data_IF_684997161886
#
_entry.id   IF_684997161886
#
_cell.length_a   1.000
_cell.length_b   1.000
_cell.length_c   1.000
_cell.angle_alpha   90.00
_cell.angle_beta   90.00
_cell.angle_gamma   90.00
#
_symmetry.space_group_name_H-M   'P 1'
#
loop_
_entity.id
_entity.type
_entity.pdbx_description
1 polymer ?
#
# COMPACT_ATOMS: atom_id res chain seq x y z
N UNK A 1 -25.62 3.92 -15.21
CA UNK A 1 -25.08 3.80 -14.16
C UNK A 1 -24.31 2.23 -13.91
N UNK A 2 -25.35 1.48 -12.86
CA UNK A 2 -24.96 -0.25 -12.85
C UNK A 2 -25.80 -1.02 -13.07
N UNK A 3 -25.70 -1.57 -14.18
CA UNK A 3 -26.80 -2.27 -14.66
C UNK A 3 -26.20 -3.81 -15.07
N UNK A 4 -26.31 -4.68 -14.07
CA UNK A 4 -26.01 -6.13 -14.25
C UNK A 4 -27.05 -7.24 -15.06
N UNK A 5 -28.16 -6.89 -15.88
CA UNK A 5 -29.28 -7.60 -16.36
C UNK A 5 -28.22 -8.59 -17.48
N UNK A 6 -27.27 -8.24 -17.99
CA UNK A 6 -27.18 -8.66 -19.06
C UNK A 6 -25.96 -9.79 -19.16
N UNK A 7 -25.58 -10.07 -17.97
CA UNK A 7 -24.79 -11.85 -18.10
C UNK A 7 -25.17 -12.53 -16.41
N UNK A 8 -25.20 -13.74 -16.71
CA UNK A 8 -25.42 -14.24 -15.00
C UNK A 8 -24.20 -13.84 -14.24
N UNK A 9 -25.21 -13.59 -12.84
CA UNK A 9 -24.26 -13.67 -11.55
C UNK A 9 -23.79 -14.93 -11.41
N UNK A 10 -22.73 -15.11 -10.85
CA UNK A 10 -21.98 -16.49 -10.40
C UNK A 10 -21.72 -16.11 -9.31
N UNK A 11 -22.36 -16.90 -8.24
CA UNK A 11 -22.08 -17.47 -6.69
C UNK A 11 -21.70 -18.46 -6.22
N UNK A 12 -20.36 -18.84 -6.36
CA UNK A 12 -19.79 -20.28 -5.59
C UNK A 12 -18.82 -19.44 -4.13
N UNK A 13 -18.63 -20.43 -3.56
CA UNK A 13 -18.05 -20.24 -2.21
C UNK A 13 -16.56 -20.01 -2.47
N UNK A 14 -15.84 -19.88 -3.71
CA UNK A 14 -14.53 -20.14 -4.22
C UNK A 14 -14.16 -18.90 -5.58
N UNK A 15 -15.42 -18.77 -6.47
CA UNK A 15 -15.63 -17.66 -7.62
C UNK A 15 -17.07 -17.03 -7.21
N UNK A 16 -16.68 -15.72 -7.58
CA UNK A 16 -17.62 -15.19 -7.22
C UNK A 16 -17.68 -14.15 -9.10
N UNK A 17 -18.77 -13.99 -9.91
CA UNK A 17 -18.46 -13.20 -11.52
C UNK A 17 -19.67 -12.32 -11.31
N UNK A 18 -19.28 -11.17 -11.18
CA UNK A 18 -20.39 -10.34 -12.16
C UNK A 18 -19.99 -8.74 -13.06
N UNK A 19 -20.54 -8.57 -13.94
CA UNK A 19 -20.28 -8.12 -15.46
C UNK A 19 -21.64 -7.18 -14.74
N UNK A 20 -21.02 -5.94 -15.48
CA UNK A 20 -22.15 -5.04 -15.85
C UNK A 20 -22.08 -3.96 -17.05
N UNK A 21 -22.76 -3.57 -17.16
CA UNK A 21 -22.71 -2.13 -18.35
C UNK A 21 -22.11 -1.01 -18.00
N UNK A 22 -21.48 -0.35 -18.43
CA UNK A 22 -20.85 1.08 -18.09
C UNK A 22 -21.39 1.96 -19.38
N UNK A 23 -21.92 3.18 -19.01
CA UNK A 23 -22.72 4.33 -19.91
C UNK A 23 -21.80 4.74 -20.71
N UNK A 24 -20.34 4.54 -20.61
CA UNK A 24 -19.42 4.88 -21.70
C UNK A 24 -18.16 4.64 -21.58
N UNK A 25 -16.82 4.50 -22.13
CA UNK A 25 -15.86 3.81 -22.09
C UNK A 25 -14.44 4.77 -21.31
N UNK A 26 -15.19 5.93 -20.82
CA UNK A 26 -14.47 6.67 -20.03
C UNK A 26 -14.07 6.07 -18.63
N UNK A 27 -13.85 5.14 -18.42
CA UNK A 27 -13.46 5.06 -16.90
C UNK A 27 -12.16 5.33 -16.98
N UNK A 28 -11.65 5.11 -15.59
CA UNK A 28 -10.45 5.46 -14.97
C UNK A 28 -10.61 4.29 -13.28
N UNK A 29 -9.14 4.66 -13.16
CA UNK A 29 -9.12 4.02 -11.84
C UNK A 29 -8.51 2.26 -11.46
N UNK A 30 -8.73 2.03 -10.39
CA UNK A 30 -8.54 0.46 -10.03
C UNK A 30 -7.02 0.09 -9.81
N UNK A 31 -6.16 -0.41 -9.03
CA UNK A 31 -5.23 -1.26 -8.84
C UNK A 31 -4.79 -1.52 -7.54
N UNK A 32 -3.81 -1.81 -7.33
CA UNK A 32 -2.02 -1.09 -7.71
C UNK A 32 -2.21 -2.23 -8.75
N UNK A 33 -1.48 -1.55 -9.86
CA UNK A 33 -1.51 -2.17 -11.38
C UNK A 33 -0.60 -1.03 -12.20
N UNK A 34 0.09 -1.59 -12.91
CA UNK A 34 1.00 -0.46 -13.96
C UNK A 34 0.21 -0.49 -15.16
N UNK A 35 -0.72 0.77 -15.13
CA UNK A 35 -1.36 1.30 -16.15
C UNK A 35 -0.57 1.74 -17.58
N UNK A 36 -0.84 1.86 -18.53
CA UNK A 36 -0.02 2.54 -19.74
C UNK A 36 -0.73 3.82 -19.90
N UNK A 37 -2.51 3.81 -19.52
CA UNK A 37 -2.76 4.85 -19.40
C UNK A 37 -3.27 5.52 -18.18
N UNK A 38 -4.25 6.71 -18.19
CA UNK A 38 -4.88 7.20 -16.97
C UNK A 38 -6.61 6.67 -17.40
N UNK A 39 -6.73 6.87 -18.71
CA UNK A 39 -7.78 6.04 -19.10
C UNK A 39 -7.77 4.96 -19.73
N UNK A 40 -9.14 3.85 -19.47
CA UNK A 40 -8.41 2.57 -19.51
C UNK A 40 -9.14 2.45 -20.74
N UNK A 41 -8.20 1.32 -21.59
CA UNK A 41 -8.70 0.72 -23.20
C UNK A 41 -9.60 -0.69 -22.90
N UNK A 42 -10.32 0.00 -23.60
CA UNK A 42 -11.80 -1.09 -23.60
C UNK A 42 -11.54 -1.84 -24.85
N UNK A 43 -10.73 -1.55 -25.80
CA UNK A 43 -10.37 -2.58 -26.91
C UNK A 43 -9.15 -3.52 -26.84
N UNK A 44 -8.48 -3.18 -26.08
CA UNK A 44 -7.42 -4.27 -25.75
C UNK A 44 -7.88 -5.36 -24.46
N UNK A 45 -9.14 -5.11 -24.32
CA UNK A 45 -9.66 -6.07 -22.93
C UNK A 45 -8.61 -6.69 -21.90
N UNK A 46 -8.04 -5.83 -21.41
CA UNK A 46 -6.71 -6.42 -20.53
C UNK A 46 -7.44 -7.11 -19.11
N UNK A 47 -6.95 -8.02 -18.93
CA UNK A 47 -7.44 -8.50 -17.47
C UNK A 47 -5.95 -8.14 -16.59
N UNK A 48 -6.62 -7.66 -15.59
CA UNK A 48 -6.03 -6.63 -14.46
C UNK A 48 -5.92 -7.75 -13.13
N UNK A 49 -5.40 -8.54 -12.36
CA UNK A 49 -5.11 -9.20 -11.27
C UNK A 49 -5.29 -7.92 -10.25
N UNK A 50 -5.67 -8.29 -9.25
CA UNK A 50 -5.92 -7.45 -7.81
C UNK A 50 -5.43 -8.37 -7.03
N UNK A 51 -4.01 -8.09 -6.06
CA UNK A 51 -3.76 -8.48 -5.21
C UNK A 51 -2.27 -8.25 -4.51
N UNK A 52 -2.10 -8.31 -3.30
CA UNK A 52 -1.07 -7.46 -2.54
C UNK A 52 0.09 -8.29 -2.66
N UNK A 53 1.30 -7.65 -3.64
CA UNK A 53 2.53 -8.38 -3.54
C UNK A 53 3.64 -7.85 -4.12
N UNK A 54 4.82 -7.92 -3.76
CA UNK A 54 5.98 -7.89 -3.62
C UNK A 54 6.58 -7.55 -5.50
N UNK A 55 6.17 -7.04 -6.35
CA UNK A 55 6.28 -7.16 -7.59
C UNK A 55 6.56 -5.40 -8.13
N UNK A 56 7.59 -4.81 -8.26
CA UNK A 56 7.66 -3.64 -9.29
C UNK A 56 7.14 -3.58 -9.71
N UNK A 57 6.47 -1.69 -10.04
CA UNK A 57 5.76 -1.65 -11.27
C UNK A 57 6.36 -1.16 -12.67
N UNK A 58 6.74 -2.53 -13.51
CA UNK A 58 7.47 -3.03 -14.14
C UNK A 58 6.41 -3.14 -15.13
N UNK A 59 6.84 -3.48 -16.43
CA UNK A 59 5.88 -3.68 -17.71
C UNK A 59 4.97 -4.69 -17.86
N UNK A 60 3.52 -4.69 -17.62
CA UNK A 60 2.70 -5.98 -18.26
C UNK A 60 1.71 -5.67 -16.97
N UNK A 61 0.96 -6.10 -17.21
CA UNK A 61 -0.46 -6.10 -16.66
C UNK A 61 -0.43 -6.68 -15.01
N UNK A 62 0.54 -6.43 -14.41
CA UNK A 62 0.95 -7.40 -13.04
C UNK A 62 0.09 -6.79 -11.47
N UNK A 63 -0.16 -7.48 -10.69
CA UNK A 63 -0.48 -6.92 -9.70
C UNK A 63 0.77 -6.47 -8.79
N UNK A 64 0.43 -5.63 -8.11
CA UNK A 64 1.39 -4.78 -7.15
C UNK A 64 1.35 -4.64 -5.32
N UNK A 65 1.52 -4.01 -5.16
CA UNK A 65 1.45 -3.77 -3.88
C UNK A 65 -0.07 -3.61 -3.23
N UNK A 66 -0.58 -2.31 -3.38
CA UNK A 66 -1.94 -2.33 -3.12
C UNK A 66 -3.03 -3.04 -3.46
N UNK A 67 -3.93 -2.71 -2.96
CA UNK A 67 -5.29 -3.80 -3.24
C UNK A 67 -6.33 -2.76 -3.31
N UNK A 68 -6.75 -1.99 -4.15
CA UNK A 68 -7.71 -0.85 -4.46
C UNK A 68 -8.67 -1.49 -5.89
N UNK A 69 -10.01 -1.99 -5.66
CA UNK A 69 -11.04 -2.36 -6.78
C UNK A 69 -12.07 -1.47 -6.24
N UNK A 70 -11.63 0.16 -6.91
CA UNK A 70 -12.29 1.69 -7.16
C UNK A 70 -12.18 2.12 -8.60
N UNK A 71 -12.96 2.53 -9.09
CA UNK A 71 -13.49 2.69 -10.45
C UNK A 71 -14.07 4.10 -10.21
N UNK A 72 -14.01 4.98 -11.60
CA UNK A 72 -14.42 5.96 -12.14
C UNK A 72 -14.86 6.30 -13.42
N UNK A 73 -16.14 6.54 -13.25
CA UNK A 73 -16.49 6.37 -15.13
C UNK A 73 -17.50 7.61 -15.39
N UNK A 74 -17.10 8.19 -16.66
CA UNK A 74 -18.24 9.11 -16.73
C UNK A 74 -19.65 8.87 -17.57
N UNK A 75 -20.63 9.86 -17.14
CA UNK A 75 -22.35 8.90 -17.48
C UNK A 75 -22.46 10.20 -19.05
N UNK A 76 -23.12 9.42 -19.81
CA UNK A 76 -23.29 10.35 -21.44
C UNK A 76 -24.01 11.74 -21.19
N UNK A 77 -24.48 12.06 -19.92
CA UNK A 77 -24.57 13.62 -19.67
C UNK A 77 -23.23 14.60 -19.14
N UNK A 78 -22.15 13.85 -18.85
CA UNK A 78 -21.12 14.38 -18.79
C UNK A 78 -20.68 14.21 -16.87
N UNK A 79 -21.51 13.77 -16.85
CA UNK A 79 -22.12 13.50 -14.94
C UNK A 79 -21.14 12.31 -14.35
N UNK A 80 -20.80 12.16 -13.43
CA UNK A 80 -19.47 10.96 -13.17
C UNK A 80 -20.02 10.01 -11.76
N UNK A 81 -19.62 8.53 -12.02
CA UNK A 81 -20.32 7.73 -10.76
C UNK A 81 -18.64 7.02 -10.37
N UNK A 82 -18.79 6.72 -9.25
CA UNK A 82 -17.57 5.63 -8.67
C UNK A 82 -18.18 3.99 -8.13
N UNK A 83 -17.92 3.73 -7.85
CA UNK A 83 -17.95 1.73 -7.95
C UNK A 83 -16.81 1.54 -6.87
N UNK A 84 -17.78 1.38 -5.88
CA UNK A 84 -16.13 0.37 -4.98
C UNK A 84 -17.03 -1.01 -4.35
N UNK A 85 -15.94 -2.35 -4.96
CA UNK A 85 -16.20 -3.82 -4.57
C UNK A 85 -15.23 -3.29 -3.72
N UNK A 86 -16.16 -3.77 -2.58
CA UNK A 86 -15.54 -3.83 -1.22
C UNK A 86 -15.16 -5.07 -0.90
N UNK A 87 -13.99 -5.73 -1.29
CA UNK A 87 -13.80 -6.91 -1.28
C UNK A 87 -11.99 -7.20 -0.98
N UNK A 88 -11.91 -8.13 0.13
CA UNK A 88 -10.33 -7.79 0.24
C UNK A 88 -9.68 -9.55 -0.53
N UNK A 89 -10.43 -10.38 -0.98
CA UNK A 89 -9.77 -11.60 -1.59
C UNK A 89 -9.39 -11.57 -2.94
N UNK A 90 -8.35 -12.55 -3.58
CA UNK A 90 -7.65 -12.06 -4.47
C UNK A 90 -9.08 -12.06 -5.47
N UNK A 91 -8.77 -10.90 -6.61
CA UNK A 91 -9.53 -10.58 -7.82
C UNK A 91 -9.13 -10.07 -9.11
N UNK A 92 -9.73 -9.86 -9.91
CA UNK A 92 -9.35 -9.59 -10.67
C UNK A 92 -10.30 -8.26 -11.53
N UNK A 93 -9.96 -7.67 -12.65
CA UNK A 93 -11.04 -7.28 -13.66
C UNK A 93 -10.69 -6.76 -14.77
N UNK A 94 -11.63 -6.49 -16.01
CA UNK A 94 -12.08 -6.40 -16.76
C UNK A 94 -13.01 -5.42 -17.66
N UNK A 95 -11.90 -4.48 -18.17
CA UNK A 95 -13.12 -2.91 -18.97
C UNK A 95 -12.60 -4.05 -20.54
N UNK A 96 -13.98 -4.19 -21.29
CA UNK A 96 -14.55 -4.67 -22.34
C UNK A 96 -15.71 -4.02 -23.12
N UNK A 97 -15.86 -4.82 -24.54
CA UNK A 97 -17.02 -3.94 -25.08
C UNK A 97 -18.06 -5.50 -25.31
N UNK A 98 -18.92 -5.63 -24.58
CA UNK A 98 -19.96 -6.24 -25.22
C UNK A 98 -20.20 -6.80 -26.51
N UNK A 99 -19.99 -7.72 -27.03
CA UNK A 99 -20.32 -7.70 -28.68
C UNK A 99 -19.80 -6.77 -29.64
N UNK A 100 -18.88 -6.39 -28.62
CA UNK A 100 -17.98 -5.34 -29.53
C UNK A 100 -18.65 -3.89 -29.34
N UNK A 101 -19.40 -3.53 -29.16
CA UNK A 101 -20.30 -2.45 -29.13
C UNK A 101 -20.70 -1.61 -27.26
N UNK A 102 -20.94 -2.57 -26.57
CA UNK A 102 -21.60 -2.05 -24.68
C UNK A 102 -20.39 -2.20 -24.03
N UNK A 103 -19.89 -0.57 -23.65
CA UNK A 103 -18.90 -0.84 -22.75
C UNK A 103 -19.27 -1.74 -21.63
N UNK A 104 -18.60 -2.25 -21.21
CA UNK A 104 -18.61 -3.22 -20.14
C UNK A 104 -17.63 -3.46 -18.94
N UNK A 105 -18.15 -3.62 -17.00
CA UNK A 105 -16.95 -4.35 -16.73
C UNK A 105 -17.25 -6.03 -16.42
N UNK A 106 -16.33 -6.70 -16.32
CA UNK A 106 -16.50 -8.02 -15.53
C UNK A 106 -15.18 -8.02 -14.23
N UNK A 107 -16.12 -8.02 -12.84
CA UNK A 107 -15.35 -8.30 -11.87
C UNK A 107 -15.73 -10.14 -11.65
N UNK A 108 -14.36 -10.30 -10.89
CA UNK A 108 -13.99 -11.70 -10.72
C UNK A 108 -13.02 -11.99 -8.95
N UNK A 109 -13.77 -12.75 -8.26
CA UNK A 109 -13.15 -12.77 -7.09
C UNK A 109 -13.04 -14.28 -6.67
N UNK A 110 -12.11 -14.38 -5.90
CA UNK A 110 -11.96 -16.27 -5.40
C UNK A 110 -12.56 -16.44 -4.31
N UNK A 111 -13.48 -15.27 -3.10
CA UNK A 111 -14.31 -15.23 -2.01
C UNK A 111 -14.64 -13.83 -1.40
N UNK A 112 -14.90 -14.10 -0.56
CA UNK A 112 -15.95 -13.10 0.15
C UNK A 112 -17.07 -13.27 -0.37
N UNK A 113 -17.77 -11.39 -0.34
CA UNK A 113 -19.06 -11.37 -0.93
C UNK A 113 -19.12 -10.15 -1.69
N UNK A 114 -20.67 -10.30 -2.34
CA UNK A 114 -20.51 -9.23 -3.23
C UNK A 114 -20.54 -8.06 -2.11
N UNK A 115 -20.26 -6.99 -2.11
CA UNK A 115 -20.41 -6.00 -1.52
C UNK A 115 -20.03 -4.19 -2.05
N UNK A 116 -20.93 -3.54 -2.57
CA UNK A 116 -20.79 -2.34 -3.98
C UNK A 116 -21.20 -1.27 -2.95
N UNK A 117 -20.51 -0.31 -3.10
CA UNK A 117 -20.75 1.45 -2.80
C UNK A 117 -20.67 2.36 -4.43
N UNK A 118 -21.65 2.99 -4.44
CA UNK A 118 -21.81 3.73 -5.64
C UNK A 118 -22.15 5.12 -5.10
N UNK A 119 -20.94 5.93 -5.78
CA UNK A 119 -20.63 7.28 -4.88
C UNK A 119 -21.29 8.14 -7.02
N UNK A 120 -21.85 9.02 -6.03
CA UNK A 120 -22.33 10.44 -7.59
C UNK A 120 -22.11 11.34 -7.90
N UNK A 121 -21.70 12.12 -8.65
CA UNK A 121 -21.42 13.72 -8.49
C UNK A 121 -20.94 14.02 -9.99
N UNK A 122 -21.35 15.18 -10.10
CA UNK A 122 -20.90 16.00 -11.49
C UNK A 122 -19.38 15.73 -11.69
N UNK A 123 -18.60 15.41 -10.88
CA UNK A 123 -17.02 15.81 -10.70
C UNK A 123 -16.06 14.92 -10.09
N UNK A 124 -14.94 15.10 -10.62
CA UNK A 124 -14.11 13.65 -9.70
C UNK A 124 -13.91 14.32 -8.20
N UNK A 125 -13.78 15.54 -8.26
CA UNK A 125 -13.52 15.81 -6.38
C UNK A 125 -15.04 15.63 -5.78
N UNK A 126 -16.02 15.42 -6.02
CA UNK A 126 -16.73 15.24 -5.35
C UNK A 126 -17.67 13.59 -5.38
N UNK A 127 -17.23 12.82 -6.46
CA UNK A 127 -17.45 11.50 -6.06
C UNK A 127 -16.19 11.08 -5.25
N UNK A 128 -15.12 11.58 -5.32
CA UNK A 128 -13.91 11.43 -4.58
C UNK A 128 -14.29 11.69 -3.00
N UNK A 129 -14.64 12.96 -2.62
CA UNK A 129 -15.16 13.60 -1.49
C UNK A 129 -16.20 12.40 -0.65
N UNK A 130 -16.77 11.65 -1.27
CA UNK A 130 -18.07 10.77 -1.33
C UNK A 130 -17.81 9.64 -0.56
N UNK A 131 -16.75 9.20 -1.69
CA UNK A 131 -15.58 7.75 -1.21
C UNK A 131 -15.04 7.78 -0.19
N UNK A 132 -14.47 9.25 0.22
CA UNK A 132 -13.32 9.67 1.03
C UNK A 132 -14.22 9.55 2.74
N UNK A 133 -15.55 10.24 2.31
CA UNK A 133 -16.28 10.33 3.49
C UNK A 133 -17.02 8.58 4.17
N UNK A 134 -17.00 7.68 3.07
CA UNK A 134 -16.86 6.70 3.42
C UNK A 134 -15.53 6.00 4.13
N UNK A 135 -14.56 5.83 3.56
CA UNK A 135 -13.70 4.67 3.57
C UNK A 135 -12.64 5.83 4.85
N UNK A 136 -13.00 6.99 5.12
CA UNK A 136 -12.04 7.73 5.76
C UNK A 136 -11.73 8.65 5.09
N UNK A 137 -11.27 9.97 5.62
CA UNK A 137 -10.39 11.14 4.72
C UNK A 137 -9.00 11.03 5.21
N UNK A 138 -7.88 11.19 3.86
CA UNK A 138 -6.76 11.11 4.00
C UNK A 138 -6.08 11.67 5.43
N UNK A 139 -5.32 11.79 5.90
CA UNK A 139 -4.13 11.72 7.27
C UNK A 139 -4.04 12.98 7.05
N UNK A 140 -3.86 14.40 8.09
CA UNK A 140 -3.23 15.41 7.82
C UNK A 140 -1.94 15.23 8.27
N UNK A 141 -0.83 14.95 7.42
CA UNK A 141 0.59 15.08 7.55
C UNK A 141 0.77 15.98 8.41
N UNK A 142 2.14 15.96 8.95
CA UNK A 142 2.93 17.00 9.59
C UNK A 142 3.43 17.28 8.52
N UNK A 143 4.03 19.28 8.93
CA UNK A 143 4.33 20.17 8.04
C UNK A 143 6.03 19.41 7.39
N UNK A 144 6.82 19.23 8.09
CA UNK A 144 7.91 18.91 7.65
C UNK A 144 8.03 17.80 6.64
N UNK A 145 7.18 17.24 6.24
CA UNK A 145 7.01 15.65 5.61
C UNK A 145 6.49 16.49 4.18
N UNK A 146 6.27 17.67 4.18
CA UNK A 146 5.61 18.11 2.63
C UNK A 146 7.33 18.72 2.14
N UNK A 147 8.71 18.80 3.04
CA UNK A 147 9.58 18.86 2.72
C UNK A 147 10.03 18.24 1.30
N UNK A 148 11.50 18.43 1.00
CA UNK A 148 12.40 17.33 0.12
C UNK A 148 12.65 16.01 1.25
N UNK A 149 13.16 14.84 0.76
CA UNK A 149 13.35 13.76 1.20
C UNK A 149 14.03 12.96 0.75
N UNK A 150 15.28 12.57 1.16
CA UNK A 150 16.32 11.53 0.94
C UNK A 150 16.50 10.17 1.45
N UNK A 151 16.59 9.40 0.52
CA UNK A 151 16.56 7.92 0.82
C UNK A 151 17.37 7.47 -0.28
N UNK A 152 18.21 6.47 -0.11
CA UNK A 152 19.02 5.43 -0.63
C UNK A 152 19.08 3.75 0.26
N UNK A 153 18.91 2.93 -0.45
CA UNK A 153 19.49 1.60 -0.25
C UNK A 153 20.87 1.51 -0.10
N UNK A 154 21.16 1.23 0.82
CA UNK A 154 22.93 0.75 1.37
C UNK A 154 23.51 2.41 1.04
N UNK A 155 23.71 2.96 1.84
CA UNK A 155 24.21 3.72 2.39
C UNK A 155 25.85 3.22 3.05
N UNK A 156 25.77 1.76 3.62
CA UNK A 156 26.60 0.92 3.98
C UNK A 156 27.03 1.23 5.38
N UNK A 157 27.50 2.86 5.48
CA UNK A 157 28.56 3.08 7.17
C UNK A 157 27.77 4.55 7.34
N UNK A 158 27.58 4.67 8.39
CA UNK A 158 27.71 5.78 9.19
C UNK A 158 28.52 7.34 8.47
N UNK A 159 29.72 6.87 8.03
CA UNK A 159 30.42 8.25 7.62
C UNK A 159 30.00 8.23 5.86
N UNK A 160 29.62 7.58 5.36
CA UNK A 160 28.92 7.32 3.74
C UNK A 160 27.71 7.93 4.25
N UNK A 161 26.28 7.48 5.25
CA UNK A 161 25.34 8.32 5.62
C UNK A 161 25.22 9.86 5.81
N UNK A 162 26.79 10.13 6.76
CA UNK A 162 26.75 11.64 6.50
C UNK A 162 27.43 12.56 5.67
N UNK A 163 27.98 12.08 4.76
CA UNK A 163 28.35 12.37 3.73
C UNK A 163 27.87 12.83 3.06
N UNK A 164 26.51 11.96 2.71
CA UNK A 164 25.28 12.40 1.60
C UNK A 164 24.27 13.72 2.82
N UNK A 165 24.28 13.34 4.19
CA UNK A 165 23.63 15.19 4.48
C UNK A 165 24.37 16.17 4.46
N UNK A 166 26.25 16.01 4.76
CA UNK A 166 27.43 17.46 4.84
C UNK A 166 26.65 17.70 3.23
N UNK A 167 27.08 17.08 2.04
CA UNK A 167 27.18 17.03 1.02
C UNK A 167 25.48 18.35 0.39
N UNK A 168 24.96 17.91 0.67
CA UNK A 168 23.06 18.43 -0.02
C UNK A 168 23.47 19.78 1.00
N UNK A 169 23.79 19.61 2.33
CA UNK A 169 24.08 20.85 3.09
C UNK A 169 25.01 21.94 2.62
N UNK A 170 26.25 21.42 2.08
CA UNK A 170 27.12 22.36 1.41
C UNK A 170 26.33 22.62 0.24
N UNK A 171 26.17 22.21 -0.69
CA UNK A 171 25.04 22.62 -1.90
C UNK A 171 23.92 23.42 -1.66
N UNK A 172 23.23 23.85 -0.60
CA UNK A 172 22.20 24.45 -0.17
C UNK A 172 21.31 23.88 -0.81
N UNK A 173 20.55 22.70 -0.92
CA UNK A 173 19.51 22.14 -1.36
C UNK A 173 18.99 22.08 0.20
N UNK A 174 17.77 22.33 -0.13
CA UNK A 174 16.71 22.51 0.64
C UNK A 174 16.11 20.77 1.14
N UNK A 175 16.31 20.22 2.49
CA UNK A 175 16.07 19.18 2.87
C UNK A 175 15.62 18.73 3.89
N UNK A 176 14.28 18.48 4.56
CA UNK A 176 13.83 17.93 5.54
C UNK A 176 13.70 16.78 6.56
N UNK A 177 14.20 16.04 5.64
CA UNK A 177 13.94 14.10 5.97
C UNK A 177 15.26 13.31 5.15
N UNK A 178 15.56 12.98 6.15
CA UNK A 178 16.48 11.78 5.87
C UNK A 178 16.37 10.45 6.04
N UNK A 179 16.55 9.65 4.87
CA UNK A 179 15.83 7.86 5.30
C UNK A 179 16.95 7.49 5.96
N UNK A 180 16.63 6.20 6.62
CA UNK A 180 17.83 4.80 7.08
C UNK A 180 17.15 3.80 6.48
N UNK A 181 17.52 3.36 5.36
CA UNK A 181 17.13 1.60 4.78
C UNK A 181 17.88 0.67 5.34
N UNK A 182 17.44 -0.23 5.13
CA UNK A 182 18.15 -1.60 6.48
C UNK A 182 19.53 -1.82 6.66
N UNK A 183 20.77 -1.08 5.87
CA UNK A 183 21.74 -1.24 6.04
C UNK A 183 22.24 -0.40 7.65
N UNK A 184 21.44 0.29 8.19
CA UNK A 184 21.83 0.70 9.48
C UNK A 184 21.37 -0.51 10.61
N UNK A 185 20.74 -1.51 10.57
CA UNK A 185 20.32 -2.16 11.33
C UNK A 185 21.58 -3.59 11.21
N UNK A 186 21.46 -3.86 12.37
CA UNK A 186 22.20 -5.44 12.83
C UNK A 186 21.66 -6.54 12.53
N UNK A 187 22.66 -6.71 11.27
CA UNK A 187 21.88 -8.15 10.46
C UNK A 187 20.76 -7.89 9.86
N UNK A 188 20.27 -6.93 9.79
CA UNK A 188 18.57 -6.79 9.33
C UNK A 188 17.50 -6.93 10.45
N UNK A 189 17.40 -7.40 11.39
CA UNK A 189 17.14 -7.41 12.54
C UNK A 189 16.34 -5.98 12.82
N UNK A 190 14.98 -5.72 13.06
CA UNK A 190 14.34 -4.35 12.91
C UNK A 190 14.52 -4.10 14.87
N UNK A 191 14.29 -3.08 15.07
CA UNK A 191 14.84 -2.09 16.21
C UNK A 191 16.18 -2.59 16.80
N UNK A 192 17.32 -2.59 15.99
CA UNK A 192 18.53 -2.74 16.22
C UNK A 192 19.29 -1.65 15.28
N UNK A 193 20.68 -1.67 15.81
CA UNK A 193 21.49 -0.85 14.59
C UNK A 193 23.05 -1.44 15.05
N UNK A 194 24.07 -1.48 13.56
CA UNK A 194 25.07 -2.33 13.47
C UNK A 194 26.39 -1.43 14.29
N UNK A 195 26.44 -1.93 15.49
CA UNK A 195 27.87 -1.07 16.57
C UNK A 195 29.13 -0.94 15.71
N UNK A 196 29.54 -1.71 14.80
CA UNK A 196 30.37 -1.49 13.98
C UNK A 196 30.88 -0.38 12.93
N UNK A 197 29.88 -0.49 11.86
CA UNK A 197 29.67 0.29 10.66
C UNK A 197 28.82 1.39 11.03
N UNK A 198 28.03 1.29 11.92
CA UNK A 198 26.73 3.20 12.39
C UNK A 198 27.40 3.07 13.88
N UNK A 199 28.48 2.70 14.54
CA UNK A 199 29.25 3.58 15.90
C UNK A 199 28.61 4.85 15.71
N UNK A 200 27.93 5.01 16.43
CA UNK A 200 27.90 6.59 17.21
C UNK A 200 26.28 6.94 16.63
N UNK A 201 25.58 6.36 15.83
CA UNK A 201 24.34 6.55 14.80
C UNK A 201 23.50 7.65 15.64
N UNK A 202 23.14 7.08 17.05
CA UNK A 202 21.87 7.95 17.75
C UNK A 202 22.39 9.04 18.09
N UNK A 203 23.94 9.30 18.40
CA UNK A 203 24.46 10.55 18.65
C UNK A 203 24.36 11.53 17.40
N UNK A 204 24.35 11.05 16.48
CA UNK A 204 24.37 11.71 15.02
C UNK A 204 23.09 11.87 14.70
N UNK A 205 21.89 10.81 14.75
CA UNK A 205 20.72 11.30 14.29
C UNK A 205 20.15 12.77 15.44
N UNK A 206 20.40 12.54 16.71
CA UNK A 206 20.32 13.88 17.49
C UNK A 206 20.78 15.02 17.31
N UNK A 207 21.84 15.09 16.72
CA UNK A 207 22.82 16.46 16.19
C UNK A 207 22.06 16.67 15.00
N UNK A 208 21.82 16.25 13.95
CA UNK A 208 21.09 16.71 12.72
C UNK A 208 20.12 17.14 13.29
N UNK A 209 18.97 16.41 14.11
CA UNK A 209 17.87 17.02 14.40
C UNK A 209 17.94 18.30 15.11
N UNK A 210 19.18 18.58 15.98
CA UNK A 210 19.31 19.68 16.98
C UNK A 210 19.86 20.72 16.09
N UNK A 211 21.09 20.50 15.65
CA UNK A 211 21.70 21.80 14.55
C UNK A 211 21.08 22.25 13.38
N UNK A 212 20.97 21.28 12.75
CA UNK A 212 20.01 21.48 11.11
C UNK A 212 18.48 21.29 10.90
N UNK A 213 17.69 20.71 12.52
CA UNK A 213 16.45 21.08 12.18
C UNK A 213 15.50 19.46 11.72
N UNK A 214 16.24 18.86 11.07
CA UNK A 214 16.11 17.72 10.11
C UNK A 214 15.18 16.63 11.10
N UNK A 215 14.49 15.89 10.15
CA UNK A 215 13.76 15.11 10.51
C UNK A 215 14.76 13.20 9.77
N UNK A 216 14.27 12.57 10.90
CA UNK A 216 15.19 10.74 10.53
C UNK A 216 13.87 10.33 10.55
N UNK A 217 13.99 9.29 9.53
CA UNK A 217 12.86 8.20 9.22
C UNK A 217 13.19 7.17 8.91
N UNK A 218 13.38 6.22 9.72
CA UNK A 218 13.53 4.71 10.01
C UNK A 218 12.34 3.65 8.97
N UNK A 219 13.34 2.99 8.39
CA UNK A 219 12.60 1.53 7.57
C UNK A 219 12.63 0.89 8.41
N UNK A 220 11.38 -0.24 8.46
CA UNK A 220 10.89 -0.88 9.54
C UNK A 220 10.27 -2.53 8.74
N UNK A 221 10.53 -3.48 8.32
CA UNK A 221 10.25 -4.77 7.62
C UNK A 221 9.04 -5.38 8.63
N UNK A 222 8.06 -6.15 8.71
CA UNK A 222 7.43 -6.66 9.35
C UNK A 222 7.66 -8.04 10.04
N UNK A 223 8.50 -8.51 9.16
CA UNK A 223 8.98 -10.04 9.37
C UNK A 223 10.59 -9.70 10.75
N UNK A 224 9.76 -10.80 12.16
CA UNK A 224 11.06 -10.81 12.76
C UNK A 224 11.59 -12.27 12.62
N UNK A 225 13.47 -12.16 13.10
CA UNK A 225 13.66 -13.05 13.06
C UNK A 225 13.13 -13.67 14.47
N UNK A 226 13.41 -15.02 14.56
CA UNK A 226 13.12 -16.18 15.29
C UNK A 226 14.32 -16.71 15.38
N UNK A 227 15.65 -15.97 16.04
CA UNK A 227 16.49 -16.68 16.29
C UNK A 227 16.98 -16.45 18.15
N UNK A 228 16.86 -17.68 18.91
CA UNK A 228 17.09 -17.39 20.28
C UNK A 228 19.02 -17.55 20.75
N UNK A 229 19.69 -18.03 19.55
CA UNK A 229 21.08 -18.26 20.01
C UNK A 229 21.64 -16.65 20.52
N UNK A 230 21.08 -15.56 19.57
CA UNK A 230 21.15 -13.93 19.97
C UNK A 230 20.67 -13.26 21.12
N UNK A 231 21.02 -12.60 21.72
CA UNK A 231 20.00 -12.08 22.63
C UNK A 231 19.30 -10.67 21.89
N UNK A 232 17.98 -10.91 21.33
CA UNK A 232 17.45 -10.45 20.13
C UNK A 232 16.05 -10.25 21.05
N UNK A 233 15.51 -9.21 21.67
CA UNK A 233 14.36 -9.27 22.55
C UNK A 233 13.19 -8.83 21.70
N UNK A 234 12.97 -8.55 20.51
CA UNK A 234 11.85 -8.17 20.18
C UNK A 234 11.64 -9.87 19.12
N UNK A 235 12.65 -10.41 18.95
CA UNK A 235 12.19 -11.84 18.50
C UNK A 235 11.62 -12.81 19.44
N UNK A 236 12.09 -12.88 20.77
CA UNK A 236 11.43 -13.30 22.11
C UNK A 236 10.46 -13.00 22.19
N UNK A 237 9.93 -11.76 22.71
CA UNK A 237 8.74 -11.40 22.92
C UNK A 237 7.76 -11.30 21.84
N UNK A 238 8.06 -11.24 20.33
CA UNK A 238 7.20 -11.37 19.25
C UNK A 238 6.57 -13.24 19.31
N UNK A 239 7.56 -14.42 19.47
CA UNK A 239 7.33 -15.36 19.47
C UNK A 239 6.70 -15.92 20.78
N UNK A 240 6.52 -14.93 22.17
CA UNK A 240 5.62 -14.98 23.20
C UNK A 240 4.15 -14.77 22.50
N UNK A 241 4.16 -13.76 21.56
CA UNK A 241 2.73 -13.20 21.24
C UNK A 241 2.65 -14.18 20.43
N UNK A 242 3.04 -14.72 19.49
CA UNK A 242 2.56 -15.37 18.24
C UNK A 242 2.61 -16.28 18.53
N UNK A 243 2.80 -17.27 19.84
CA UNK A 243 2.32 -18.64 20.62
C UNK A 243 0.94 -17.97 20.90
N UNK A 244 0.61 -16.76 21.87
CA UNK A 244 -0.69 -16.58 22.57
C UNK A 244 -1.75 -16.42 21.73
N UNK A 245 -1.62 -15.65 20.53
CA UNK A 245 -2.58 -15.50 19.39
C UNK A 245 -2.55 -15.94 18.46
N UNK A 246 -1.82 -17.01 17.81
CA UNK A 246 -2.01 -18.13 16.90
C UNK A 246 -1.99 -19.15 17.22
N UNK A 247 -2.53 -20.39 16.50
CA UNK A 247 -2.64 -21.87 16.50
C UNK A 247 -2.53 -22.59 15.63
N UNK A 248 -2.01 -23.85 15.26
CA UNK A 248 -1.27 -24.14 14.05
C UNK A 248 -0.33 -23.50 13.18
N UNK A 249 0.88 -23.19 14.24
CA UNK A 249 1.64 -22.83 13.67
C UNK A 249 2.18 -23.50 12.88
N UNK A 250 2.80 -23.57 11.67
CA UNK A 250 4.21 -24.56 11.07
C UNK A 250 5.70 -24.22 10.45
N UNK A 251 6.26 -24.60 10.14
CA UNK A 251 7.03 -23.86 9.32
C UNK A 251 7.17 -24.84 7.82
N UNK A 252 7.27 -24.15 7.11
CA UNK A 252 7.19 -24.14 5.40
C UNK A 252 8.22 -23.29 5.30
N UNK A 253 9.20 -23.92 4.27
CA UNK A 253 10.34 -22.87 3.38
C UNK A 253 11.14 -21.75 4.29
N UNK A 254 11.21 -22.79 5.48
CA UNK A 254 11.47 -21.18 6.41
C UNK A 254 11.01 -20.30 7.03
N UNK A 255 9.39 -19.82 6.71
CA UNK A 255 8.33 -19.14 7.45
C UNK A 255 7.69 -20.02 8.18
N UNK A 256 7.22 -19.20 9.10
CA UNK A 256 6.09 -19.52 9.96
C UNK A 256 4.92 -19.33 9.20
N UNK A 257 4.13 -20.10 9.12
CA UNK A 257 3.12 -20.40 8.21
C UNK A 257 2.25 -21.04 8.97
N UNK A 258 0.90 -20.31 9.55
CA UNK A 258 -0.34 -20.78 10.75
C UNK A 258 -1.77 -20.32 10.01
N UNK A 259 -2.64 -21.18 10.35
CA UNK A 259 -3.82 -20.75 10.02
C UNK A 259 -3.56 -19.70 11.41
N UNK A 260 -3.79 -18.09 10.50
CA UNK A 260 -4.36 -16.99 11.56
C UNK A 260 -5.65 -17.04 12.25
N UNK A 261 -5.60 -18.11 13.15
CA UNK A 261 -6.85 -17.77 14.50
C UNK A 261 -6.39 -17.07 15.09
N UNK A 262 -6.23 -15.64 14.35
CA UNK A 262 -5.90 -14.32 15.60
C UNK A 262 -7.60 -14.33 15.91
N UNK A 263 -7.17 -14.41 17.21
CA UNK A 263 -8.95 -13.74 17.87
C UNK A 263 -8.61 -12.45 17.96
N UNK A 264 -9.52 -11.87 17.03
CA UNK A 264 -9.56 -10.42 17.49
C UNK A 264 -11.25 -10.47 18.14
N UNK A 265 -10.64 -10.18 19.53
CA UNK A 265 -11.95 -10.30 20.65
C UNK A 265 -11.91 -11.60 21.50
N UNK A 266 -11.08 -12.77 21.16
CA UNK A 266 -11.27 -14.10 21.48
C UNK A 266 -12.58 -15.13 20.79
N UNK A 267 -13.25 -14.43 19.67
CA UNK A 267 -13.99 -14.92 19.19
C UNK A 267 -14.29 -15.62 17.13
N UNK A 268 -13.59 -14.68 16.76
CA UNK A 268 -13.18 -14.63 15.33
C UNK A 268 -11.69 -15.18 15.02
N UNK A 269 -11.62 -15.91 13.36
CA UNK A 269 -10.71 -16.13 13.11
C UNK A 269 -10.32 -16.32 11.31
N UNK A 270 -9.28 -15.96 11.39
CA UNK A 270 -9.40 -15.41 9.81
C UNK A 270 -8.60 -16.29 9.38
N UNK A 271 -8.75 -16.81 7.73
CA UNK A 271 -7.49 -17.31 7.00
C UNK A 271 -6.64 -16.21 6.27
N UNK A 272 -5.31 -16.69 5.98
CA UNK A 272 -4.59 -15.56 4.59
C UNK A 272 -5.09 -15.55 3.66
N UNK A 273 -6.10 -16.44 3.02
CA UNK A 273 -6.95 -16.14 1.96
C UNK A 273 -7.83 -15.15 2.28
N UNK A 274 -8.46 -14.75 2.73
CA UNK A 274 -9.20 -13.57 2.84
C UNK A 274 -8.57 -12.21 3.53
N UNK A 275 -7.71 -12.15 3.66
CA UNK A 275 -6.73 -11.16 4.82
C UNK A 275 -5.29 -10.52 4.12
N UNK A 276 -5.31 -11.37 3.49
CA UNK A 276 -3.88 -11.53 2.62
C UNK A 276 -3.67 -10.00 2.13
N UNK A 277 -4.50 -9.42 1.45
CA UNK A 277 -4.61 -7.84 0.75
C UNK A 277 -4.91 -6.97 1.92
N UNK A 278 -5.39 -7.10 3.54
CA UNK A 278 -4.96 -6.24 4.53
C UNK A 278 -3.94 -6.66 5.24
N UNK A 279 -3.06 -7.16 4.95
CA UNK A 279 -1.64 -7.45 6.05
C UNK A 279 -0.79 -6.02 5.87
N UNK A 280 -0.59 -4.99 5.04
CA UNK A 280 -0.23 -3.36 4.97
C UNK A 280 -0.95 -2.98 5.36
N UNK A 281 -2.62 -2.85 5.67
CA UNK A 281 -3.02 -2.04 6.39
C UNK A 281 -3.26 -2.21 7.92
N UNK A 282 -3.08 -3.80 8.32
CA UNK A 282 -2.98 -3.53 9.89
C UNK A 282 -1.56 -3.19 9.98
N UNK A 283 -0.73 -3.38 9.51
CA UNK A 283 0.48 -3.57 10.00
C UNK A 283 0.67 -1.30 9.73
N UNK A 284 -0.16 -1.13 9.09
CA UNK A 284 0.05 0.44 8.91
C UNK A 284 -0.27 1.05 10.22
N UNK A 285 -1.88 0.42 10.69
CA UNK A 285 -2.61 0.75 12.00
C UNK A 285 -1.49 0.97 13.24
N UNK A 286 -0.83 -0.57 13.36
CA UNK A 286 0.33 -0.12 14.29
C UNK A 286 1.34 -0.03 14.12
N UNK A 287 1.61 0.72 13.18
CA UNK A 287 3.12 1.11 13.07
C UNK A 287 2.73 2.51 13.58
N UNK A 288 1.88 3.22 13.06
CA UNK A 288 1.30 4.62 13.27
C UNK A 288 1.01 5.31 15.01
N UNK A 289 0.68 3.79 15.40
CA UNK A 289 0.33 3.80 16.79
C UNK A 289 1.68 4.02 17.50
N UNK A 290 2.19 3.25 17.32
CA UNK A 290 3.56 2.67 17.72
C UNK A 290 4.71 4.68 17.72
N UNK A 291 4.67 4.66 16.51
CA UNK A 291 5.16 6.34 15.74
C UNK A 291 4.56 7.58 16.79
N UNK A 292 3.08 7.56 16.75
CA UNK A 292 2.31 8.37 18.13
C UNK A 292 2.82 8.26 19.80
N UNK A 293 3.01 7.36 20.06
CA UNK A 293 3.17 6.62 20.78
C UNK A 293 4.99 7.23 21.32
N UNK A 294 5.90 7.20 20.42
CA UNK A 294 7.43 7.17 20.54
C UNK A 294 7.07 8.48 21.04
N UNK A 295 6.81 9.26 19.90
CA UNK A 295 6.70 10.86 19.75
C UNK A 295 5.55 11.47 20.16
N UNK A 296 4.78 11.25 20.60
CA UNK A 296 3.57 12.09 21.65
C UNK A 296 3.24 13.50 20.40
N UNK A 297 3.51 12.85 19.05
CA UNK A 297 3.47 13.81 18.29
C UNK A 297 2.34 13.39 17.21
N UNK A 298 2.48 14.27 16.19
CA UNK A 298 2.00 13.86 14.73
C UNK A 298 3.19 13.52 13.84
N UNK A 299 2.62 12.10 13.45
CA UNK A 299 3.46 10.83 12.99
C UNK A 299 3.42 10.69 11.49
N UNK A 300 4.44 10.84 10.67
CA UNK A 300 4.56 9.73 9.39
C UNK A 300 4.79 8.20 9.21
N UNK A 301 3.91 7.97 8.92
CA UNK A 301 4.39 6.48 7.96
C UNK A 301 4.14 6.34 6.87
N UNK A 302 4.84 5.82 6.18
CA UNK A 302 4.66 5.49 4.74
C UNK A 302 4.79 3.97 4.43
N UNK A 303 3.64 3.20 3.73
CA UNK A 303 3.65 2.35 3.24
C UNK A 303 3.72 1.57 1.99
N UNK A 304 4.10 0.79 1.57
CA UNK A 304 3.93 -0.13 0.45
C UNK A 304 2.71 -0.57 0.05
N UNK A 305 2.48 -1.63 1.25
CA UNK A 305 1.18 -2.34 0.95
C UNK A 305 -0.04 -1.40 1.33
N UNK A 306 -1.13 -1.05 0.61
CA UNK A 306 -2.22 -0.50 0.96
C UNK A 306 -3.78 -1.25 0.71
N UNK A 307 -4.60 -0.86 1.22
CA UNK A 307 -6.12 -1.37 1.18
C UNK A 307 -6.64 -0.07 0.82
N UNK A 308 -8.30 -0.46 0.45
CA UNK A 308 -9.00 0.90 0.67
C UNK A 308 -9.05 1.43 2.36
N UNK A 309 -9.02 2.46 2.74
CA UNK A 309 -8.44 3.33 3.85
C UNK A 309 -7.32 3.58 4.76
N UNK A 310 -6.38 2.93 4.46
CA UNK A 310 -4.71 2.67 4.32
C UNK A 310 -4.60 4.16 4.12
N UNK A 311 -4.67 5.59 3.54
CA UNK A 311 -4.41 6.47 3.77
C UNK A 311 -5.36 7.54 4.83
N UNK A 312 -6.14 6.89 5.57
CA UNK A 312 -6.61 7.73 6.64
C UNK A 312 -5.25 7.27 7.67
N UNK A 313 -4.33 7.20 7.65
CA UNK A 313 -3.27 6.48 8.64
C UNK A 313 -1.79 6.75 7.80
N UNK A 314 -1.29 6.82 7.10
CA UNK A 314 -0.12 6.55 5.92
C UNK A 314 -0.06 7.81 4.51
N UNK A 315 0.75 7.49 4.56
CA UNK A 315 1.36 7.96 3.22
C UNK A 315 1.90 6.72 2.24
N UNK A 316 1.80 6.56 0.68
CA UNK A 316 2.18 5.62 0.15
C UNK A 316 3.32 6.15 -0.94
N UNK A 317 4.14 5.39 -0.88
CA UNK A 317 5.25 5.64 -2.43
C UNK A 317 4.78 4.11 -3.57
N UNK A 318 4.97 4.44 -4.38
CA UNK A 318 4.79 3.87 -5.67
C UNK A 318 5.69 2.36 -5.70
N UNK A 319 6.54 2.09 -5.25
CA UNK A 319 7.58 0.64 -4.97
C UNK A 319 9.00 1.21 -6.20
N UNK A 320 9.66 -0.02 -6.60
CA UNK A 320 10.44 0.15 -7.05
C UNK A 320 10.34 0.37 -8.24
N UNK A 321 10.23 1.42 -8.77
CA UNK A 321 10.65 1.83 -10.00
C UNK A 321 12.29 1.58 -10.61
N UNK A 322 11.94 2.01 -12.03
CA UNK A 322 13.62 1.87 -12.79
C UNK A 322 13.50 3.04 -13.66
N UNK A 323 14.97 3.25 -13.28
CA UNK A 323 15.63 4.73 -13.88
C UNK A 323 15.25 4.92 -15.49
N UNK A 324 14.16 4.98 -15.72
CA UNK A 324 13.67 5.06 -17.51
C UNK A 324 13.00 6.03 -17.63
N UNK A 325 12.90 6.46 -18.65
CA UNK A 325 11.36 7.77 -19.00
C UNK A 325 10.00 6.93 -18.91
N UNK A 326 9.87 5.84 -19.19
CA UNK A 326 8.23 5.63 -19.32
C UNK A 326 8.24 5.33 -17.74
N UNK A 327 8.79 5.55 -16.94
CA UNK A 327 8.72 5.55 -15.22
C UNK A 327 8.48 6.36 -14.76
N UNK A 328 8.65 7.59 -15.37
CA UNK A 328 9.08 9.14 -15.30
C UNK A 328 6.97 9.24 -15.45
N UNK A 329 6.79 8.82 -16.63
CA UNK A 329 5.03 8.79 -17.45
C UNK A 329 4.75 8.23 -16.38
N UNK A 330 4.65 7.04 -16.04
CA UNK A 330 3.85 6.38 -15.16
C UNK A 330 3.44 6.92 -13.86
N UNK A 331 4.48 7.17 -13.00
CA UNK A 331 4.65 7.96 -12.01
C UNK A 331 3.04 8.89 -11.89
N UNK A 332 3.38 9.78 -12.90
CA UNK A 332 1.97 10.44 -13.14
C UNK A 332 0.40 9.93 -12.85
N UNK A 333 0.43 8.69 -13.75
CA UNK A 333 -0.88 8.17 -13.96
C UNK A 333 -0.99 7.65 -12.16
N UNK A 334 -0.02 6.90 -11.49
CA UNK A 334 -0.23 6.36 -10.64
C UNK A 334 -0.32 7.41 -9.63
N UNK A 335 0.19 8.70 -9.44
CA UNK A 335 -0.35 10.14 -8.32
C UNK A 335 -1.55 9.91 -8.43
N UNK A 336 -1.99 10.27 -10.07
CA UNK A 336 -4.07 10.33 -10.07
C UNK A 336 -4.93 9.44 -10.03
N UNK A 337 -4.33 8.01 -10.09
CA UNK A 337 -4.81 6.77 -9.56
C UNK A 337 -5.33 6.82 -8.16
N UNK A 338 -3.66 6.99 -7.12
CA UNK A 338 -4.14 7.28 -5.54
C UNK A 338 -4.54 9.00 -5.33
N UNK A 339 -4.67 9.50 -5.72
CA UNK A 339 -4.98 11.15 -5.30
C UNK A 339 -6.68 10.72 -4.94
N UNK A 340 -7.14 9.86 -5.21
CA UNK A 340 -8.66 9.65 -4.88
C UNK A 340 -8.86 8.57 -4.38
N UNK A 341 -7.67 7.39 -3.96
CA UNK A 341 -7.73 6.25 -3.07
C UNK A 341 -6.47 6.42 -1.76
N UNK A 342 -7.28 7.07 -0.98
CA UNK A 342 -6.82 6.73 0.60
C UNK A 342 -7.13 5.34 1.28
#
# INVERSE_FOLDING_TARGET
MFDTSRSPLIFEDQFLQLTTSLPTTDAYGMGENVHESFLHDFDAAKVFPIFARDEPPTDGDKNAYGTHPFYEVFEEDGSLHGVLFFNSNPQEYTFFKEDGQIPSLTLRAIGGIFNFHLFTGPTFDLVSQQYTEVIGRPMLPPYWSLGFQLSKWNYLTLDKFREVVERNRYAGIPQDVQYGDIDYMDTFKIFTYNQQDWNGFPEYIRDIKQRLGMKFIPILDPALVIDFTDNYPPGKRGWELLQKHFTGLSRKQGLLVGKLRALIDGSRSFIDYDVHNLYGWFHTLSAIEGARQATQKRSLVVTRSTFVSSGRYAGHWFGDNVSRWTDLRRSIILMFEFKYKP
#
